data_IF_962015082005
#
_entry.id   IF_962015082005
#
_cell.length_a   1.000
_cell.length_b   1.000
_cell.length_c   1.000
_cell.angle_alpha   90.00
_cell.angle_beta   90.00
_cell.angle_gamma   90.00
#
_symmetry.space_group_name_H-M   'P 1'
#
loop_
_entity.id
_entity.type
_entity.pdbx_description
1 polymer ?
#
# COMPACT_ATOMS: atom_id res chain seq x y z
N UNK A 1 54.76 -34.12 -30.36
CA UNK A 1 55.55 -33.38 -28.67
C UNK A 1 55.06 -32.07 -28.68
N UNK A 2 53.71 -32.06 -27.94
CA UNK A 2 52.98 -30.40 -27.40
C UNK A 2 52.30 -31.18 -25.68
N UNK A 3 52.89 -30.48 -24.70
CA UNK A 3 52.71 -30.89 -23.57
C UNK A 3 51.69 -30.16 -22.99
N UNK A 4 50.46 -31.04 -22.94
CA UNK A 4 49.27 -30.62 -22.02
C UNK A 4 49.67 -30.33 -20.65
N UNK A 5 49.26 -28.92 -19.83
CA UNK A 5 49.57 -28.48 -18.78
C UNK A 5 48.03 -28.05 -17.96
N UNK A 6 48.12 -29.48 -17.48
CA UNK A 6 46.63 -28.98 -16.27
C UNK A 6 47.23 -27.98 -15.31
N UNK A 7 46.29 -27.51 -15.21
CA UNK A 7 46.37 -26.20 -14.04
C UNK A 7 45.31 -26.74 -12.87
N UNK A 8 45.65 -26.70 -11.89
CA UNK A 8 45.12 -27.77 -10.53
C UNK A 8 44.84 -25.95 -9.99
N UNK A 9 43.53 -25.55 -9.89
CA UNK A 9 43.07 -24.04 -9.16
C UNK A 9 42.59 -24.98 -7.59
N UNK A 10 43.38 -24.93 -6.69
CA UNK A 10 43.46 -24.89 -4.90
C UNK A 10 42.23 -23.45 -4.81
N UNK A 11 40.63 -24.30 -4.83
CA UNK A 11 40.07 -23.44 -3.76
C UNK A 11 40.54 -22.87 -2.46
N UNK A 12 40.98 -22.29 -1.92
CA UNK A 12 40.64 -21.95 -0.65
C UNK A 12 39.64 -21.62 -0.30
N UNK A 13 38.96 -22.84 0.55
CA UNK A 13 37.41 -22.39 1.51
C UNK A 13 37.82 -21.51 2.17
N UNK A 14 38.17 -19.83 2.58
CA UNK A 14 37.74 -18.95 3.90
C UNK A 14 36.11 -19.67 4.20
N UNK A 15 36.01 -20.22 5.01
CA UNK A 15 34.89 -20.58 6.02
C UNK A 15 35.35 -18.74 6.98
N UNK A 16 34.29 -17.97 6.24
CA UNK A 16 33.51 -16.69 6.43
C UNK A 16 32.31 -17.21 7.84
N UNK A 17 32.29 -16.79 8.85
CA UNK A 17 31.58 -17.03 9.83
C UNK A 17 30.49 -15.64 9.17
N UNK A 18 28.97 -16.60 8.72
CA UNK A 18 27.72 -15.93 8.61
C UNK A 18 27.71 -15.75 9.82
N UNK A 19 27.67 -15.01 10.37
CA UNK A 19 26.68 -14.29 11.84
C UNK A 19 25.17 -13.86 11.29
N UNK A 20 24.71 -15.32 11.30
CA UNK A 20 23.42 -14.74 11.19
C UNK A 20 22.91 -14.28 12.29
N UNK A 21 22.45 -13.13 12.88
CA UNK A 21 21.62 -12.16 13.39
C UNK A 21 20.11 -12.40 13.29
N UNK A 22 20.19 -14.22 13.92
CA UNK A 22 18.68 -14.34 14.08
C UNK A 22 18.62 -15.03 15.47
N UNK A 23 16.92 -14.28 15.83
CA UNK A 23 16.76 -15.03 16.87
C UNK A 23 17.53 -14.82 18.44
N UNK A 24 17.76 -13.22 18.96
CA UNK A 24 17.57 -13.15 20.45
C UNK A 24 16.40 -13.74 21.14
N UNK A 25 16.42 -15.12 21.41
CA UNK A 25 15.55 -15.83 21.96
C UNK A 25 15.74 -15.68 23.49
N UNK A 26 15.55 -14.14 23.86
CA UNK A 26 15.19 -13.99 25.38
C UNK A 26 14.11 -14.49 26.37
N UNK A 27 14.49 -15.11 26.77
CA UNK A 27 13.69 -16.80 27.22
C UNK A 27 12.78 -15.64 28.77
N UNK A 28 12.03 -15.54 28.33
CA UNK A 28 11.21 -15.06 30.00
C UNK A 28 9.68 -14.40 30.42
N UNK A 29 8.79 -15.28 29.58
CA UNK A 29 7.58 -15.31 30.32
C UNK A 29 6.62 -13.80 30.24
N UNK A 30 6.64 -13.39 29.01
CA UNK A 30 5.47 -11.96 28.81
C UNK A 30 4.82 -12.88 28.40
N UNK A 31 3.54 -12.76 28.68
CA UNK A 31 2.14 -12.85 29.10
C UNK A 31 1.89 -12.15 28.05
N UNK A 32 1.71 -12.85 26.75
CA UNK A 32 1.23 -12.13 25.70
C UNK A 32 0.15 -11.67 25.31
N UNK A 33 -0.28 -10.96 26.15
CA UNK A 33 -1.51 -9.53 26.35
C UNK A 33 -0.79 -8.10 25.54
N UNK A 34 -2.24 -7.59 25.45
CA UNK A 34 -2.20 -6.65 24.66
C UNK A 34 -1.17 -5.12 24.93
N UNK A 35 -0.01 -4.85 24.20
CA UNK A 35 0.70 -3.89 24.50
C UNK A 35 -0.28 -2.73 24.52
N UNK A 36 -0.38 -1.99 26.09
CA UNK A 36 -0.86 -0.25 26.08
C UNK A 36 0.18 0.48 25.50
N UNK A 37 0.23 0.96 24.79
CA UNK A 37 0.98 2.45 24.64
C UNK A 37 1.16 3.29 25.32
N UNK A 38 2.30 3.69 25.74
CA UNK A 38 2.50 5.19 26.69
C UNK A 38 3.04 6.03 26.37
N UNK A 39 3.33 7.07 26.84
CA UNK A 39 4.21 8.02 26.63
C UNK A 39 3.40 9.48 26.24
N UNK A 40 3.95 10.30 25.53
CA UNK A 40 3.80 11.66 24.66
C UNK A 40 3.34 11.52 23.48
N UNK A 41 2.12 12.03 22.74
CA UNK A 41 1.49 11.73 21.53
C UNK A 41 2.14 12.82 20.99
N UNK A 42 2.62 12.26 19.64
CA UNK A 42 3.31 13.11 18.70
C UNK A 42 2.46 13.13 17.27
N UNK A 43 1.75 14.01 16.71
CA UNK A 43 1.21 14.14 15.27
C UNK A 43 1.72 14.10 14.45
N UNK A 44 2.13 13.60 13.25
CA UNK A 44 2.09 13.73 11.84
C UNK A 44 1.11 14.00 10.78
N UNK A 45 1.80 14.10 9.53
CA UNK A 45 1.04 14.01 8.29
C UNK A 45 1.69 13.30 7.23
N UNK A 46 1.02 12.47 6.64
CA UNK A 46 1.69 11.88 5.33
C UNK A 46 2.18 12.41 4.08
N UNK A 47 3.63 12.59 4.40
CA UNK A 47 3.96 14.07 2.87
C UNK A 47 4.28 13.10 2.32
N UNK A 48 4.34 12.09 1.97
CA UNK A 48 4.45 11.00 0.39
C UNK A 48 4.34 9.84 1.25
N UNK A 49 3.43 9.27 -0.36
CA UNK A 49 3.36 7.22 0.29
C UNK A 49 3.72 6.95 -0.69
N UNK A 50 4.22 5.90 -1.35
CA UNK A 50 4.65 4.97 -2.24
C UNK A 50 4.40 3.50 -2.07
N UNK A 51 3.90 3.12 -3.51
CA UNK A 51 3.65 1.89 -3.95
C UNK A 51 4.94 0.94 -4.25
N UNK A 52 5.30 -0.40 -4.65
CA UNK A 52 5.88 -1.19 -4.82
C UNK A 52 6.12 -0.83 -6.45
N UNK A 53 7.28 -0.59 -6.80
CA UNK A 53 7.56 -0.64 -8.28
C UNK A 53 7.23 -1.92 -9.05
N UNK A 54 7.20 -1.96 -10.44
CA UNK A 54 6.84 -3.24 -11.42
C UNK A 54 7.83 -4.19 -11.21
N UNK A 55 9.11 -4.20 -10.12
CA UNK A 55 10.07 -4.36 -11.09
C UNK A 55 10.54 -5.13 -9.90
N UNK A 56 9.83 -5.84 -8.48
CA UNK A 56 10.41 -7.09 -7.79
C UNK A 56 10.87 -6.33 -6.58
N UNK A 57 10.46 -5.51 -6.31
CA UNK A 57 10.65 -4.41 -5.11
C UNK A 57 9.37 -4.45 -3.93
N UNK A 58 8.65 -5.41 -4.16
CA UNK A 58 7.46 -5.57 -2.89
C UNK A 58 8.08 -5.64 -1.81
N UNK A 59 8.54 -6.38 -1.49
CA UNK A 59 9.58 -6.89 0.05
C UNK A 59 10.00 -5.61 0.32
N UNK A 60 10.82 -4.69 0.00
CA UNK A 60 10.89 -3.08 0.58
C UNK A 60 9.98 -2.45 0.88
N UNK A 61 8.57 -2.67 0.34
CA UNK A 61 7.43 -2.15 1.41
C UNK A 61 6.15 -2.97 1.86
N UNK A 62 6.46 -4.43 2.16
CA UNK A 62 5.75 -5.10 2.47
C UNK A 62 6.53 -5.51 4.28
N UNK A 63 5.12 -6.40 4.57
CA UNK A 63 5.61 -6.44 5.72
C UNK A 63 5.10 -8.53 6.18
N UNK A 64 5.45 -9.26 7.15
CA UNK A 64 5.64 -10.45 7.47
C UNK A 64 4.04 -10.40 8.12
N UNK A 65 2.67 -10.48 7.01
CA UNK A 65 1.41 -10.89 7.38
C UNK A 65 0.85 -11.70 7.97
N UNK A 66 1.40 -13.14 7.63
CA UNK A 66 0.91 -14.86 7.45
C UNK A 66 1.76 -15.23 6.57
N UNK A 67 0.39 -16.53 6.54
CA UNK A 67 0.51 -17.12 5.38
C UNK A 67 -0.56 -17.63 5.02
N UNK A 68 -0.88 -18.61 3.69
CA UNK A 68 -1.60 -18.81 3.16
C UNK A 68 -3.12 -19.08 3.83
N UNK A 69 -2.42 -20.35 5.16
CA UNK A 69 -3.36 -20.75 6.00
C UNK A 69 -3.58 -19.96 7.19
N UNK A 70 -2.94 -19.37 7.52
CA UNK A 70 -3.11 -18.39 9.12
C UNK A 70 -2.40 -16.79 9.10
N UNK A 71 -2.98 -16.21 9.84
CA UNK A 71 -2.62 -15.22 9.69
C UNK A 71 -1.58 -14.49 11.02
N UNK A 72 -0.91 -15.35 11.22
CA UNK A 72 0.34 -15.28 12.20
C UNK A 72 1.72 -15.34 11.32
N UNK A 73 2.83 -14.58 10.92
CA UNK A 73 4.13 -14.15 10.62
C UNK A 73 4.77 -15.58 10.52
N UNK A 74 5.28 -15.96 9.27
CA UNK A 74 6.08 -16.92 8.92
C UNK A 74 7.37 -16.92 8.28
N UNK A 75 8.00 -15.47 8.64
CA UNK A 75 9.28 -14.97 7.80
C UNK A 75 9.07 -14.94 6.49
N UNK A 76 8.40 -14.91 5.83
CA UNK A 76 7.88 -14.38 4.55
C UNK A 76 7.75 -12.69 4.60
N UNK A 77 7.83 -11.74 3.41
CA UNK A 77 7.26 -10.44 3.38
C UNK A 77 6.04 -10.35 2.14
N UNK A 78 5.01 -10.18 2.27
CA UNK A 78 3.82 -10.38 2.01
C UNK A 78 3.57 -8.50 0.97
N UNK A 79 3.38 -9.29 0.39
CA UNK A 79 2.52 -7.05 -0.64
C UNK A 79 2.05 -7.53 -1.86
N UNK A 80 1.00 -8.73 -2.12
CA UNK A 80 0.72 -9.15 -3.89
C UNK A 80 -0.49 -8.56 -4.28
N UNK A 81 -1.38 -7.35 -3.35
CA UNK A 81 -1.55 -5.89 -3.62
C UNK A 81 -1.18 -5.26 -3.82
N UNK A 82 0.21 -4.85 -3.74
CA UNK A 82 1.04 -4.04 -3.91
C UNK A 82 2.16 -3.80 -5.25
N UNK A 83 2.53 -5.75 -5.54
CA UNK A 83 2.68 -6.28 -6.77
C UNK A 83 1.80 -5.61 -8.04
N UNK A 84 0.89 -6.20 -7.57
CA UNK A 84 -0.45 -6.04 -8.34
C UNK A 84 -0.98 -4.61 -8.92
N UNK A 85 -1.04 -3.94 -8.36
CA UNK A 85 -0.89 -2.54 -8.71
C UNK A 85 0.40 -2.32 -9.13
N UNK A 86 1.73 -2.38 -8.97
CA UNK A 86 2.59 -1.88 -9.51
C UNK A 86 2.81 -2.24 -11.05
N UNK A 87 2.47 -3.79 -11.13
CA UNK A 87 2.39 -4.60 -12.37
C UNK A 87 0.63 -3.69 -13.26
N UNK A 88 -0.35 -3.37 -12.92
CA UNK A 88 -1.46 -2.50 -13.34
C UNK A 88 -0.82 -1.31 -14.16
N UNK A 89 -0.06 -1.04 -13.22
CA UNK A 89 0.90 0.45 -13.63
C UNK A 89 1.30 0.28 -14.39
N UNK A 90 2.14 -0.79 -14.71
CA UNK A 90 2.95 -1.04 -16.34
C UNK A 90 2.51 -1.47 -17.56
N UNK A 91 1.67 -2.14 -17.17
CA UNK A 91 0.77 -2.61 -17.90
C UNK A 91 -0.28 -1.74 -18.75
N UNK A 92 -1.25 -1.13 -18.04
CA UNK A 92 -2.30 0.10 -18.38
C UNK A 92 -1.48 1.39 -18.54
N UNK A 93 -0.51 1.69 -18.34
CA UNK A 93 0.13 3.36 -18.27
C UNK A 93 -0.50 4.37 -17.90
N UNK A 94 -1.19 3.34 -16.62
CA UNK A 94 -1.64 4.42 -15.67
C UNK A 94 -0.12 5.06 -13.96
N UNK A 95 -0.17 5.83 -14.12
CA UNK A 95 0.47 6.37 -13.39
C UNK A 95 0.23 6.67 -11.88
N UNK A 96 -0.34 5.49 -11.02
CA UNK A 96 -0.87 5.10 -9.96
C UNK A 96 0.09 6.07 -9.17
N UNK A 97 1.73 5.61 -8.76
CA UNK A 97 2.39 6.42 -8.26
C UNK A 97 2.32 7.81 -8.26
N UNK A 98 2.19 8.52 -9.17
CA UNK A 98 2.18 9.81 -9.50
C UNK A 98 0.72 10.56 -8.79
N UNK A 99 -0.37 9.88 -9.01
CA UNK A 99 -1.87 10.00 -8.64
C UNK A 99 -1.89 10.14 -7.13
N UNK A 100 -1.32 8.88 -6.28
CA UNK A 100 -1.13 9.37 -5.12
C UNK A 100 0.07 10.12 -4.54
N UNK A 101 0.85 10.41 -5.52
CA UNK A 101 1.45 12.00 -5.22
C UNK A 101 1.00 12.98 -5.19
N UNK A 102 0.46 13.75 -6.49
CA UNK A 102 -0.54 14.44 -6.79
C UNK A 102 -1.76 14.58 -5.42
N UNK A 103 -2.45 13.54 -5.39
CA UNK A 103 -3.31 13.22 -4.39
C UNK A 103 -2.80 14.20 -2.95
N UNK A 104 -1.86 13.51 -2.52
CA UNK A 104 -1.49 14.12 -0.82
C UNK A 104 -0.86 15.39 -1.21
N UNK A 105 0.11 16.03 -2.42
CA UNK A 105 0.40 17.51 -3.05
C UNK A 105 -0.78 18.61 -2.81
N UNK A 106 -2.17 18.09 -3.40
CA UNK A 106 -3.38 18.94 -3.32
C UNK A 106 -4.18 19.00 -2.26
N UNK A 107 -3.20 17.96 -1.46
CA UNK A 107 -4.30 17.74 0.08
C UNK A 107 -5.42 16.71 0.05
N UNK A 108 -5.81 16.15 -1.46
CA UNK A 108 -7.54 15.13 -1.59
C UNK A 108 -7.17 14.35 -1.18
N UNK A 109 -5.58 13.85 -0.42
CA UNK A 109 -5.58 12.74 0.99
C UNK A 109 -5.04 13.28 1.88
N UNK A 110 -5.50 13.42 3.24
CA UNK A 110 -4.78 13.67 4.33
C UNK A 110 -5.01 12.72 5.24
N UNK A 111 -3.67 11.68 5.25
CA UNK A 111 -3.45 10.63 6.42
C UNK A 111 -2.84 11.32 7.41
N UNK A 112 -3.48 11.21 8.68
CA UNK A 112 -2.58 11.59 9.44
C UNK A 112 -2.11 10.56 10.43
N UNK A 113 -0.69 10.50 11.18
CA UNK A 113 -0.11 9.57 11.87
C UNK A 113 -0.29 10.07 13.18
N UNK A 114 -0.66 9.80 13.96
CA UNK A 114 -0.59 9.25 15.55
C UNK A 114 0.54 8.63 16.01
N UNK A 115 1.47 8.86 16.68
CA UNK A 115 2.70 8.00 17.43
C UNK A 115 2.84 8.45 19.12
N UNK A 116 2.54 7.36 20.17
CA UNK A 116 2.57 7.72 21.31
C UNK A 116 3.95 6.42 21.62
N UNK A 117 4.64 7.52 22.11
CA UNK A 117 6.22 6.70 22.75
C UNK A 117 6.44 7.49 23.96
N UNK A 118 7.32 6.92 25.07
CA UNK A 118 8.30 7.41 25.94
C UNK A 118 9.72 8.02 25.67
N UNK A 119 10.21 7.51 24.63
CA UNK A 119 11.26 7.44 23.75
C UNK A 119 11.54 7.35 22.62
N UNK A 120 12.12 7.55 21.34
CA UNK A 120 11.85 7.41 20.00
C UNK A 120 13.38 6.70 19.94
N UNK A 121 14.18 6.12 20.61
CA UNK A 121 15.59 4.78 20.55
C UNK A 121 15.10 3.66 21.22
N UNK A 122 14.32 3.42 22.55
CA UNK A 122 13.75 2.51 23.00
C UNK A 122 12.77 2.43 23.98
N UNK A 123 11.49 1.78 23.61
CA UNK A 123 10.69 1.79 24.53
C UNK A 123 9.42 0.73 24.63
N UNK A 124 9.53 0.38 25.67
CA UNK A 124 8.28 -0.98 25.84
C UNK A 124 7.07 -0.87 25.57
N UNK A 125 6.61 -0.15 25.58
CA UNK A 125 4.93 0.15 24.75
C UNK A 125 5.26 1.15 24.00
N UNK A 126 4.49 1.46 22.43
CA UNK A 126 4.68 2.23 21.60
C UNK A 126 3.82 2.25 20.45
N UNK A 127 2.41 3.60 20.40
CA UNK A 127 1.51 2.78 19.64
C UNK A 127 1.20 3.77 18.35
N UNK A 128 1.12 3.61 16.99
CA UNK A 128 0.98 4.14 15.92
C UNK A 128 -0.59 3.68 15.33
N UNK A 129 -1.32 4.96 15.44
CA UNK A 129 -2.54 4.99 14.84
C UNK A 129 -2.75 6.08 13.50
N UNK A 130 -3.53 5.77 12.81
CA UNK A 130 -3.72 6.40 11.75
C UNK A 130 -5.33 6.98 11.57
N UNK A 131 -5.45 8.19 10.83
CA UNK A 131 -6.49 9.01 11.14
C UNK A 131 -6.83 9.34 9.49
N UNK A 132 -8.27 9.72 9.20
CA UNK A 132 -8.06 10.08 8.07
C UNK A 132 -9.03 11.66 8.27
N UNK A 133 -8.17 12.87 7.60
CA UNK A 133 -7.91 13.90 7.33
C UNK A 133 -9.44 14.41 6.88
N UNK A 134 -9.94 15.95 7.42
CA UNK A 134 -10.91 16.49 6.68
C UNK A 134 -10.06 17.33 5.96
N UNK A 135 -10.38 16.90 4.28
CA UNK A 135 -9.62 18.12 3.24
C UNK A 135 -9.88 19.15 3.17
N UNK A 136 -11.25 19.55 3.53
CA UNK A 136 -11.75 20.83 3.59
C UNK A 136 -11.56 22.13 4.96
N UNK A 137 -10.83 21.23 6.00
CA UNK A 137 -10.48 22.10 7.10
C UNK A 137 -8.57 21.62 7.43
N UNK A 138 -7.73 22.05 6.01
CA UNK A 138 -6.61 21.85 6.14
C UNK A 138 -5.93 23.54 6.35
N UNK A 139 -4.93 23.62 7.31
CA UNK A 139 -4.43 24.99 7.61
C UNK A 139 -2.99 24.92 7.43
N UNK A 140 -2.28 25.56 6.72
CA UNK A 140 -2.32 26.13 5.45
C UNK A 140 -3.22 25.47 3.99
N UNK A 141 -3.60 25.99 2.91
CA UNK A 141 -4.68 25.10 2.48
C UNK A 141 -3.33 24.45 1.70
N UNK A 142 -3.80 23.47 0.75
CA UNK A 142 -2.82 22.64 0.17
C UNK A 142 -2.05 23.42 -0.99
N UNK A 143 -2.60 24.25 -1.73
CA UNK A 143 -2.18 24.89 -3.16
C UNK A 143 -2.79 26.75 -2.59
N UNK A 144 -1.75 27.60 -3.03
CA UNK A 144 -2.43 28.59 -2.90
C UNK A 144 -3.50 29.07 -3.33
N UNK A 145 -3.34 28.94 -4.87
CA UNK A 145 -4.56 29.01 -5.68
C UNK A 145 -4.39 28.10 -6.35
N UNK A 146 -5.53 28.25 -7.41
CA UNK A 146 -5.42 27.19 -8.92
C UNK A 146 -4.33 27.37 -9.79
N UNK A 147 -3.53 28.06 -9.98
CA UNK A 147 -2.17 28.31 -10.48
C UNK A 147 -1.35 27.63 -10.01
N UNK A 148 -1.41 27.20 -8.55
CA UNK A 148 0.10 26.83 -7.78
C UNK A 148 0.03 25.81 -8.17
N UNK A 149 0.99 25.08 -9.23
CA UNK A 149 1.20 24.06 -9.57
C UNK A 149 2.43 22.80 -8.30
N UNK A 150 3.08 23.60 -7.38
CA UNK A 150 4.01 22.88 -6.51
C UNK A 150 2.83 22.34 -5.29
N UNK A 151 1.73 23.49 -5.07
CA UNK A 151 1.06 22.82 -3.53
C UNK A 151 1.68 22.35 -2.26
N UNK A 152 1.61 21.27 -1.74
CA UNK A 152 1.76 21.09 -0.88
C UNK A 152 2.59 21.77 0.87
N UNK A 153 1.30 23.35 0.52
CA UNK A 153 2.05 24.24 1.62
C UNK A 153 1.24 23.16 2.79
N UNK A 154 0.69 22.31 3.24
CA UNK A 154 0.14 22.07 4.23
C UNK A 154 1.06 20.87 5.00
N UNK A 155 2.09 20.62 4.45
CA UNK A 155 3.33 19.37 4.23
C UNK A 155 4.32 19.70 4.91
N UNK A 156 4.49 21.16 5.06
CA UNK A 156 6.27 22.29 5.63
C UNK A 156 6.11 21.66 6.79
N UNK A 157 5.77 21.00 8.22
CA UNK A 157 5.95 20.74 9.04
C UNK A 157 5.15 21.35 10.40
N UNK A 158 4.30 22.23 9.79
CA UNK A 158 3.35 23.40 10.34
C UNK A 158 1.88 22.78 10.72
N UNK A 159 1.61 21.98 9.26
CA UNK A 159 0.47 22.08 8.94
C UNK A 159 -0.64 21.45 10.10
N UNK A 160 -1.78 22.41 10.39
CA UNK A 160 -2.84 21.74 11.12
C UNK A 160 -4.29 21.28 10.37
N UNK A 161 -4.65 19.75 10.87
CA UNK A 161 -5.62 19.66 10.25
C UNK A 161 -6.86 19.04 11.18
N UNK A 162 -8.01 18.32 10.46
CA UNK A 162 -8.89 18.41 11.41
C UNK A 162 -9.37 16.17 11.01
N UNK A 163 -9.42 15.91 12.31
CA UNK A 163 -10.26 14.27 11.99
C UNK A 163 -11.34 14.29 11.04
N UNK A 164 -11.77 13.93 10.23
CA UNK A 164 -13.09 13.67 8.82
C UNK A 164 -13.69 12.63 9.89
N UNK A 165 -15.09 12.85 10.12
CA UNK A 165 -16.19 12.18 10.88
C UNK A 165 -16.08 11.35 10.60
N UNK A 166 -15.58 9.88 9.34
CA UNK A 166 -15.77 9.01 8.78
C UNK A 166 -14.50 8.16 9.02
N UNK A 167 -13.32 8.96 9.88
CA UNK A 167 -12.23 8.22 10.11
C UNK A 167 -12.16 7.16 11.07
N UNK A 168 -11.90 6.01 10.90
CA UNK A 168 -12.41 5.09 12.05
C UNK A 168 -11.53 5.39 13.56
N UNK A 169 -11.93 4.98 14.64
CA UNK A 169 -11.88 5.59 15.81
C UNK A 169 -10.56 4.27 16.74
N UNK A 170 -10.51 3.45 16.27
CA UNK A 170 -10.12 1.78 16.43
C UNK A 170 -9.07 1.69 15.96
N UNK A 171 -8.33 2.84 15.05
CA UNK A 171 -7.30 2.11 13.94
C UNK A 171 -5.93 2.29 14.36
N UNK A 172 -5.05 1.73 15.27
CA UNK A 172 -4.21 1.54 15.59
C UNK A 172 -3.36 0.13 16.18
N UNK A 173 -1.51 0.32 16.36
CA UNK A 173 -0.75 -0.97 16.01
C UNK A 173 -0.43 -0.32 17.35
N UNK A 174 -0.11 -1.14 18.27
CA UNK A 174 0.94 -1.12 19.58
C UNK A 174 2.16 -1.99 19.64
N UNK A 175 3.04 -1.82 20.13
CA UNK A 175 4.35 -2.44 19.76
C UNK A 175 5.29 -1.88 20.73
N UNK A 176 6.73 -1.97 20.16
CA UNK A 176 8.19 -1.92 20.93
C UNK A 176 8.78 -1.20 20.19
N UNK A 177 9.58 -0.32 20.90
CA UNK A 177 10.75 0.41 20.16
C UNK A 177 12.21 0.03 20.48
N UNK A 178 12.93 -0.80 19.63
CA UNK A 178 14.12 -1.31 19.85
C UNK A 178 14.97 -0.74 18.88
N UNK A 179 16.22 0.00 19.75
CA UNK A 179 17.32 0.60 18.64
C UNK A 179 16.78 1.32 17.51
N UNK A 180 15.59 2.18 17.61
CA UNK A 180 15.12 3.46 16.65
C UNK A 180 14.30 2.62 15.91
N UNK A 181 13.79 1.41 15.82
CA UNK A 181 12.81 1.28 14.95
C UNK A 181 11.63 0.20 15.78
N UNK A 182 10.55 0.85 15.54
CA UNK A 182 8.89 0.16 16.01
C UNK A 182 9.28 -0.45 15.16
N UNK A 183 8.28 -1.76 16.21
CA UNK A 183 7.83 -2.70 14.95
C UNK A 183 6.44 -3.14 15.88
N UNK A 184 4.92 -2.82 15.36
CA UNK A 184 3.84 -2.33 16.02
C UNK A 184 2.98 -3.45 15.31
N UNK A 185 1.66 -4.15 15.65
CA UNK A 185 0.85 -4.96 15.60
C UNK A 185 1.00 -6.37 15.80
N UNK A 186 -0.26 -7.33 15.76
CA UNK A 186 -1.23 -6.55 14.45
C UNK A 186 -2.28 -5.87 15.59
N UNK A 187 -2.97 -5.01 14.34
CA UNK A 187 -4.16 -4.13 15.00
C UNK A 187 -5.22 -4.12 13.58
N UNK A 188 -6.20 -2.88 13.44
CA UNK A 188 -6.61 -2.48 12.57
C UNK A 188 -6.14 -1.30 12.13
N UNK A 189 -5.95 -0.68 10.82
CA UNK A 189 -5.91 0.38 10.05
C UNK A 189 -6.48 0.88 8.62
N UNK A 190 -6.29 2.30 8.77
CA UNK A 190 -7.47 2.51 7.36
C UNK A 190 -6.43 3.74 6.60
N UNK A 191 -6.48 3.31 5.52
CA UNK A 191 -5.39 3.91 4.10
C UNK A 191 -6.55 4.37 3.54
N UNK A 192 -5.62 5.98 2.76
CA UNK A 192 -6.18 6.08 1.56
C UNK A 192 -5.44 6.15 0.03
N UNK A 193 -5.88 5.32 -0.77
CA UNK A 193 -4.97 5.68 -1.95
C UNK A 193 -5.41 6.36 -3.04
N UNK A 194 -5.08 7.22 -3.59
CA UNK A 194 -5.31 7.23 -5.26
C UNK A 194 -4.98 6.50 -6.02
N UNK A 195 -5.81 6.11 -6.86
CA UNK A 195 -5.57 4.96 -8.20
C UNK A 195 -5.17 5.80 -9.21
N UNK A 196 -5.56 7.09 -9.78
CA UNK A 196 -6.08 7.93 -11.39
C UNK A 196 -6.75 9.13 -10.60
N UNK A 197 -6.99 10.19 -11.49
CA UNK A 197 -7.51 11.46 -11.21
C UNK A 197 -9.16 11.41 -10.52
N UNK A 198 -9.61 9.74 -9.81
CA UNK A 198 -10.61 10.07 -9.33
C UNK A 198 -10.59 10.58 -7.89
N UNK A 199 -11.68 9.81 -6.82
CA UNK A 199 -11.81 9.87 -5.58
C UNK A 199 -11.13 9.04 -5.00
N UNK A 200 -10.00 9.39 -4.07
CA UNK A 200 -9.50 8.54 -3.46
C UNK A 200 -10.27 7.01 -2.77
N UNK A 201 -9.68 6.07 -2.69
CA UNK A 201 -10.07 5.01 -1.80
C UNK A 201 -9.61 4.73 -0.89
N UNK A 202 -10.37 4.33 -0.06
CA UNK A 202 -10.50 4.15 1.60
C UNK A 202 -10.11 2.68 1.54
N UNK A 203 -9.09 2.16 2.08
CA UNK A 203 -9.08 0.61 2.45
C UNK A 203 -8.45 0.60 3.76
N UNK A 204 -9.50 -0.68 4.57
CA UNK A 204 -9.87 -0.94 6.01
C UNK A 204 -8.73 -2.01 6.19
N UNK A 205 -7.65 -2.15 6.36
CA UNK A 205 -6.56 -3.15 6.60
C UNK A 205 -7.11 -3.91 7.83
N UNK A 206 -7.01 -5.09 7.94
CA UNK A 206 -7.04 -6.00 8.83
C UNK A 206 -6.00 -6.64 9.87
N UNK A 207 -5.67 -6.85 10.61
CA UNK A 207 -4.43 -7.73 11.07
C UNK A 207 -2.47 -6.61 10.27
N UNK A 208 -3.06 -5.39 10.61
CA UNK A 208 -2.06 -4.78 10.33
C UNK A 208 -1.23 -4.53 11.17
N UNK A 209 0.48 -4.18 10.64
CA UNK A 209 1.25 -4.23 10.96
C UNK A 209 1.93 -2.35 10.38
N UNK A 210 3.23 -2.37 11.80
CA UNK A 210 4.07 -0.87 10.95
C UNK A 210 5.40 -1.03 11.49
N UNK A 211 6.44 -1.07 10.72
CA UNK A 211 7.49 -0.50 10.51
C UNK A 211 8.13 0.63 10.32
N UNK A 212 8.23 1.26 11.61
CA UNK A 212 8.71 3.11 11.65
C UNK A 212 10.22 2.64 12.05
N UNK A 213 10.83 3.63 11.48
CA UNK A 213 12.56 4.00 11.73
C UNK A 213 12.75 5.58 11.20
N UNK A 214 13.63 5.95 11.45
CA UNK A 214 14.20 7.49 11.84
C UNK A 214 12.92 8.31 12.70
N UNK A 215 13.03 7.54 13.68
CA UNK A 215 11.73 8.04 14.23
C UNK A 215 11.79 9.86 15.48
N UNK A 216 11.68 10.71 15.17
CA UNK A 216 11.35 11.59 15.60
C UNK A 216 10.47 12.53 15.83
N UNK A 217 10.34 13.79 16.49
CA UNK A 217 9.34 14.84 16.78
C UNK A 217 8.87 15.72 15.43
N UNK A 218 9.61 15.38 14.61
CA UNK A 218 9.60 15.92 13.44
C UNK A 218 8.90 15.27 12.68
N UNK A 219 9.39 13.92 12.36
CA UNK A 219 8.87 12.80 10.89
C UNK A 219 9.25 11.55 11.43
N UNK A 220 8.91 11.20 10.30
CA UNK A 220 9.83 8.99 10.33
C UNK A 220 9.50 8.49 8.90
N UNK A 221 10.05 7.72 8.81
CA UNK A 221 9.71 6.92 7.42
C UNK A 221 8.68 5.50 8.26
N UNK A 222 8.16 4.69 7.67
CA UNK A 222 7.10 3.77 7.81
C UNK A 222 6.71 2.84 6.91
N UNK A 223 6.95 1.86 6.85
CA UNK A 223 6.12 0.70 6.35
C UNK A 223 4.59 0.46 7.33
N UNK A 224 3.74 0.61 6.24
CA UNK A 224 2.02 0.30 7.07
C UNK A 224 2.18 -0.75 6.27
N UNK A 225 1.12 -2.00 6.27
CA UNK A 225 0.98 -3.06 5.79
C UNK A 225 -0.18 -3.44 6.38
N UNK A 226 -1.36 -4.74 6.18
CA UNK A 226 -2.35 -5.08 6.36
C UNK A 226 -2.91 -5.91 5.47
N UNK A 227 -4.01 -6.83 5.44
CA UNK A 227 -4.68 -7.49 4.99
C UNK A 227 -5.94 -7.02 4.71
N UNK A 228 -6.02 -7.36 3.40
CA UNK A 228 -8.04 -6.54 2.67
C UNK A 228 -8.15 -7.62 2.14
N UNK A 229 -9.74 -8.39 2.95
CA UNK A 229 -10.36 -9.14 2.43
C UNK A 229 -10.95 -9.21 1.23
N UNK A 230 -11.21 -10.48 0.52
CA UNK A 230 -11.61 -10.71 -1.24
C UNK A 230 -12.79 -9.61 -1.04
N UNK A 231 -13.58 -9.34 -0.44
CA UNK A 231 -14.99 -8.99 -0.22
C UNK A 231 -14.85 -7.06 -0.22
N UNK A 232 -13.68 -7.01 0.53
CA UNK A 232 -13.46 -5.47 0.36
C UNK A 232 -13.43 -4.54 -0.68
N UNK A 233 -11.62 -5.41 -1.50
CA UNK A 233 -11.29 -5.68 -2.60
C UNK A 233 -12.61 -5.42 -3.85
N UNK A 234 -13.63 -6.40 -3.72
CA UNK A 234 -14.85 -6.14 -4.93
C UNK A 234 -15.51 -4.56 -4.27
N UNK A 235 -15.58 -4.43 -3.42
CA UNK A 235 -16.46 -3.00 -2.92
C UNK A 235 -15.68 -1.65 -3.00
N UNK A 236 -14.26 -1.72 -2.95
CA UNK A 236 -13.66 -1.13 -2.87
C UNK A 236 -12.43 -0.21 -3.89
N UNK A 237 -11.96 -1.73 -4.03
CA UNK A 237 -10.75 -1.77 -5.00
C UNK A 237 -11.17 -1.99 -6.87
N UNK A 238 -12.08 -2.64 -6.93
CA UNK A 238 -12.38 -3.08 -8.41
C UNK A 238 -13.35 -1.59 -9.08
N UNK A 239 -14.29 -1.21 -7.48
CA UNK A 239 -15.01 0.51 -8.40
C UNK A 239 -14.12 1.26 -8.93
N UNK A 240 -12.98 1.33 -8.15
CA UNK A 240 -11.86 2.44 -7.50
C UNK A 240 -11.17 2.00 -9.72
N UNK A 241 -10.37 0.68 -9.75
CA UNK A 241 -10.10 0.69 -10.94
C UNK A 241 -10.59 0.56 -12.47
N UNK A 242 -12.13 0.31 -12.02
CA UNK A 242 -12.98 0.41 -13.02
C UNK A 242 -13.27 2.70 -13.37
N UNK A 243 -13.28 3.04 -12.71
CA UNK A 243 -13.38 4.31 -12.86
C UNK A 243 -12.39 4.80 -13.57
N UNK A 244 -11.19 4.44 -13.40
CA UNK A 244 -10.06 4.73 -14.19
C UNK A 244 -10.22 4.37 -15.78
N UNK A 245 -10.09 3.09 -15.70
CA UNK A 245 -10.09 2.24 -16.68
C UNK A 245 -11.29 2.75 -17.45
N UNK A 246 -12.75 3.24 -17.17
CA UNK A 246 -13.83 3.95 -17.52
C UNK A 246 -13.27 5.55 -18.64
N UNK A 247 -12.68 6.28 -17.60
CA UNK A 247 -11.61 7.34 -17.73
C UNK A 247 -11.04 7.16 -18.90
N UNK A 248 -9.75 6.31 -18.85
CA UNK A 248 -9.15 6.06 -19.99
C UNK A 248 -10.01 5.53 -21.61
N UNK A 249 -11.02 4.98 -21.52
CA UNK A 249 -12.14 4.25 -22.13
C UNK A 249 -12.81 6.02 -22.97
N UNK A 250 -13.42 6.73 -21.63
CA UNK A 250 -14.00 8.09 -21.97
C UNK A 250 -13.05 8.96 -22.97
N UNK A 251 -11.78 9.07 -22.82
CA UNK A 251 -11.09 9.98 -22.95
C UNK A 251 -10.36 9.61 -24.47
N UNK A 252 -10.42 8.36 -24.79
CA UNK A 252 -10.12 7.97 -26.26
C UNK A 252 -11.06 7.32 -27.31
N UNK A 253 -12.12 7.14 -26.42
CA UNK A 253 -13.04 6.41 -27.35
C UNK A 253 -14.68 7.36 -27.01
N UNK A 254 -14.81 8.18 -28.27
CA UNK A 254 -15.72 9.01 -28.29
C UNK A 254 -17.20 8.12 -28.51
N UNK A 255 -18.18 8.97 -27.80
CA UNK A 255 -19.81 8.68 -27.73
C UNK A 255 -20.22 8.68 -28.99
N UNK A 256 -21.32 7.94 -29.96
CA UNK A 256 -21.07 6.82 -29.73
C UNK A 256 -20.54 5.15 -30.01
N UNK A 257 -19.90 4.58 -28.91
CA UNK A 257 -19.10 3.40 -29.29
C UNK A 257 -19.61 2.72 -29.89
N UNK A 258 -19.35 2.38 -30.97
CA UNK A 258 -20.23 1.76 -32.01
C UNK A 258 -18.67 0.90 -33.20
N UNK A 259 -19.28 -0.41 -33.03
CA UNK A 259 -17.77 -0.64 -34.25
C UNK A 259 -17.29 -1.61 -33.35
N UNK A 260 -17.53 -2.85 -33.21
CA UNK A 260 -16.40 -3.84 -33.33
C UNK A 260 -15.33 -3.85 -34.39
N UNK A 261 -14.18 -4.21 -34.07
CA UNK A 261 -13.40 -4.85 -33.17
C UNK A 261 -13.16 -3.33 -31.73
N UNK A 262 -12.75 -2.20 -31.95
CA UNK A 262 -11.76 -1.39 -31.62
C UNK A 262 -12.81 -0.41 -30.91
N UNK A 263 -14.45 -0.67 -30.75
CA UNK A 263 -15.44 0.15 -29.97
C UNK A 263 -14.86 2.10 -30.58
N UNK A 264 -14.79 2.25 -31.72
CA UNK A 264 -14.39 3.39 -31.98
C UNK A 264 -13.17 4.27 -31.34
N UNK A 265 -12.17 3.83 -31.15
CA UNK A 265 -11.02 4.26 -30.47
C UNK A 265 -9.95 4.55 -31.20
N UNK A 266 -9.42 5.90 -30.54
CA UNK A 266 -8.11 6.48 -31.35
C UNK A 266 -7.40 5.94 -31.43
N UNK A 267 -6.73 5.35 -30.08
CA UNK A 267 -5.09 4.99 -29.70
C UNK A 267 -5.51 3.23 -29.75
N UNK A 268 -3.94 2.73 -29.61
CA UNK A 268 -4.03 1.19 -29.79
C UNK A 268 -3.74 0.99 -28.41
N UNK A 269 -3.88 1.73 -27.51
CA UNK A 269 -3.27 1.12 -25.77
C UNK A 269 -4.61 1.10 -25.18
N UNK A 270 -5.92 1.57 -25.84
CA UNK A 270 -7.35 1.84 -25.19
C UNK A 270 -7.58 0.64 -25.87
N UNK A 271 -7.49 0.34 -27.12
CA UNK A 271 -8.05 -0.75 -27.58
C UNK A 271 -7.50 -2.26 -26.98
N UNK A 272 -6.11 -1.94 -26.71
CA UNK A 272 -5.78 -3.27 -26.15
C UNK A 272 -6.18 -3.68 -23.99
N UNK A 273 -7.13 -2.16 -23.24
CA UNK A 273 -7.76 -2.46 -22.67
C UNK A 273 -8.85 -2.75 -22.60
N UNK A 274 -9.37 -2.87 -23.51
CA UNK A 274 -11.16 -3.03 -24.23
C UNK A 274 -10.49 -4.83 -24.89
N UNK A 275 -9.96 -5.32 -25.50
CA UNK A 275 -9.31 -6.52 -25.61
C UNK A 275 -9.03 -7.32 -24.31
N UNK A 276 -8.36 -6.58 -23.38
CA UNK A 276 -8.29 -7.75 -22.35
C UNK A 276 -9.08 -7.52 -21.72
N UNK A 277 -10.10 -6.76 -20.94
CA UNK A 277 -11.34 -6.83 -19.90
C UNK A 277 -12.53 -6.90 -20.69
N UNK A 278 -13.00 -6.30 -21.69
CA UNK A 278 -14.36 -6.66 -22.44
C UNK A 278 -14.10 -7.49 -23.65
N UNK A 279 -14.22 -9.01 -23.17
CA UNK A 279 -14.24 -10.08 -23.60
C UNK A 279 -13.19 -10.10 -24.52
N UNK A 280 -13.28 -11.64 -24.83
CA UNK A 280 -11.73 -12.17 -25.41
C UNK A 280 -12.54 -12.72 -26.87
N UNK A 281 -13.41 -12.32 -27.58
CA UNK A 281 -13.86 -12.69 -29.00
C UNK A 281 -15.31 -11.42 -29.63
N UNK A 282 -14.95 -11.51 -31.02
CA UNK A 282 -16.17 -10.91 -31.33
C UNK A 282 -17.56 -11.40 -31.25
N UNK A 283 -17.75 -12.59 -30.84
CA UNK A 283 -18.65 -13.28 -30.45
C UNK A 283 -19.35 -13.55 -28.85
N UNK A 284 -18.67 -12.95 -28.19
CA UNK A 284 -18.83 -12.71 -26.68
C UNK A 284 -20.15 -11.70 -26.79
N UNK A 285 -21.20 -12.35 -25.89
CA UNK A 285 -22.34 -11.57 -26.37
C UNK A 285 -22.03 -10.02 -25.04
N UNK A 286 -21.83 -10.30 -23.75
CA UNK A 286 -21.17 -9.42 -23.38
C UNK A 286 -20.24 -7.98 -23.50
N UNK A 287 -19.49 -8.66 -25.53
CA UNK A 287 -18.88 -7.50 -25.41
C UNK A 287 -19.70 -5.81 -26.01
N UNK A 288 -19.65 -5.08 -25.01
CA UNK A 288 -20.52 -3.49 -24.96
C UNK A 288 -19.20 -2.56 -25.30
N UNK A 289 -18.48 -2.57 -25.12
CA UNK A 289 -17.63 -1.29 -25.30
C UNK A 289 -17.69 -0.60 -23.74
N UNK A 290 -18.10 -0.91 -22.76
CA UNK A 290 -17.53 -0.71 -21.38
C UNK A 290 -17.28 -1.91 -20.59
N UNK A 291 -16.46 -1.25 -19.82
CA UNK A 291 -15.43 -2.44 -19.02
C UNK A 291 -16.67 -2.04 -17.40
N UNK A 292 -16.62 -3.23 -17.45
CA UNK A 292 -17.73 -3.54 -16.05
C UNK A 292 -16.92 -4.01 -14.95
N UNK A 293 -17.43 -3.91 -14.09
CA UNK A 293 -16.78 -4.69 -12.53
C UNK A 293 -16.60 -6.33 -12.78
N UNK A 294 -17.64 -6.92 -13.31
CA UNK A 294 -16.90 -8.20 -13.40
C UNK A 294 -16.30 -8.85 -14.38
N UNK A 295 -16.00 -7.85 -15.53
CA UNK A 295 -14.83 -7.83 -16.49
C UNK A 295 -13.60 -7.74 -15.58
N UNK A 296 -13.37 -6.93 -15.18
CA UNK A 296 -12.29 -6.42 -14.21
C UNK A 296 -11.75 -7.89 -13.05
N UNK A 297 -12.84 -8.25 -12.24
CA UNK A 297 -12.93 -9.69 -11.51
C UNK A 297 -12.40 -10.70 -12.34
N UNK A 298 -13.12 -11.40 -13.25
CA UNK A 298 -13.35 -11.54 -14.29
C UNK A 298 -11.64 -11.68 -15.19
N UNK A 299 -11.25 -11.63 -15.25
CA UNK A 299 -9.95 -11.11 -16.18
C UNK A 299 -8.90 -11.94 -16.00
N UNK A 300 -8.61 -13.10 -17.00
CA UNK A 300 -7.30 -13.35 -16.91
C UNK A 300 -5.95 -12.86 -16.54
N UNK A 301 -5.81 -12.05 -16.55
CA UNK A 301 -4.69 -11.12 -16.41
C UNK A 301 -4.81 -10.70 -14.99
N UNK A 302 -5.83 -10.31 -14.51
CA UNK A 302 -6.02 -9.33 -13.46
C UNK A 302 -6.19 -10.79 -11.92
N UNK A 303 -7.23 -11.42 -12.05
CA UNK A 303 -7.36 -12.64 -11.27
C UNK A 303 -6.61 -13.15 -10.27
N UNK A 304 -5.38 -13.80 -11.44
CA UNK A 304 -3.92 -14.21 -10.80
C UNK A 304 -3.41 -13.54 -9.52
N UNK A 305 -3.36 -11.93 -10.02
CA UNK A 305 -2.63 -10.90 -9.03
C UNK A 305 -3.43 -10.83 -7.94
N UNK A 306 -4.59 -10.60 -8.39
CA UNK A 306 -6.00 -10.46 -7.22
C UNK A 306 -6.08 -11.69 -6.31
N UNK A 307 -5.63 -13.06 -6.27
CA UNK A 307 -5.55 -14.05 -5.78
C UNK A 307 -5.36 -14.20 -4.33
N UNK A 308 -6.11 -14.15 -3.65
CA UNK A 308 -5.67 -14.14 -1.96
C UNK A 308 -4.45 -15.49 -1.44
N UNK A 309 -3.71 -14.52 -0.70
CA UNK A 309 -2.35 -14.93 -0.75
C UNK A 309 -2.25 -15.24 1.15
N UNK A 310 -2.94 -14.33 1.37
CA UNK A 310 -2.99 -14.35 3.28
C UNK A 310 -4.61 -14.92 3.93
N UNK A 311 -4.24 -15.38 5.15
CA UNK A 311 -5.33 -16.02 5.71
C UNK A 311 -6.15 -14.23 6.56
N UNK A 312 -6.99 -14.26 6.81
CA UNK A 312 -7.62 -13.03 7.14
C UNK A 312 -7.99 -13.18 8.91
N UNK A 313 -8.17 -14.42 9.23
CA UNK A 313 -8.33 -14.59 10.40
C UNK A 313 -7.23 -15.73 10.86
N UNK A 314 -7.40 -16.10 12.37
CA UNK A 314 -6.22 -17.42 13.10
C UNK A 314 -5.92 -17.82 12.13
N UNK A 315 -7.12 -19.28 11.49
CA UNK A 315 -6.75 -20.28 10.66
C UNK A 315 -7.81 -20.50 9.42
N UNK A 316 -7.89 -20.66 8.50
CA UNK A 316 -8.62 -21.04 7.33
C UNK A 316 -8.54 -22.34 6.34
N UNK A 317 -9.19 -22.23 5.79
CA UNK A 317 -8.99 -23.88 4.64
C UNK A 317 -8.36 -23.06 3.31
N UNK A 318 -8.47 -21.91 3.24
CA UNK A 318 -7.93 -21.55 1.58
C UNK A 318 -7.79 -19.84 2.34
N UNK A 319 -6.98 -19.28 2.11
CA UNK A 319 -6.55 -17.67 1.68
C UNK A 319 -7.62 -16.94 1.24
N UNK A 320 -7.96 -15.45 1.85
CA UNK A 320 -9.34 -15.11 2.04
C UNK A 320 -9.27 -13.80 2.02
N UNK A 321 -7.82 -13.16 2.22
CA UNK A 321 -7.62 -12.00 2.10
C UNK A 321 -6.20 -12.04 1.04
N UNK A 322 -5.69 -10.11 1.06
CA UNK A 322 -4.70 -9.95 -0.08
C UNK A 322 -3.85 -8.80 1.43
N UNK A 323 -2.38 -9.70 0.74
CA UNK A 323 -1.45 -8.71 1.54
C UNK A 323 -1.42 -7.17 1.07
N UNK A 324 -1.28 -5.94 1.82
CA UNK A 324 -1.01 -4.79 1.10
C UNK A 324 -0.02 -4.14 2.34
N UNK A 325 1.40 -3.59 1.50
CA UNK A 325 2.17 -2.74 2.00
C UNK A 325 2.29 -1.68 1.46
N UNK A 326 2.45 -0.51 1.97
CA UNK A 326 2.99 0.85 1.35
C UNK A 326 4.23 1.73 2.37
N UNK A 327 4.87 2.00 1.51
CA UNK A 327 6.27 2.94 2.75
C UNK A 327 5.45 4.39 2.48
N UNK A 328 5.50 4.68 3.73
CA UNK A 328 5.22 5.74 3.90
C UNK A 328 6.32 6.96 4.29
N UNK A 329 6.82 8.75 4.14
CA UNK A 329 7.14 9.96 5.13
C UNK A 329 6.06 10.53 5.40
N UNK A 330 6.66 11.27 6.80
CA UNK A 330 5.62 11.91 7.94
C UNK A 330 6.39 12.68 7.81
N UNK A 331 5.80 14.03 8.33
CA UNK A 331 6.32 15.30 8.52
C UNK A 331 5.50 15.97 9.95
N UNK A 332 5.76 16.25 10.78
CA UNK A 332 4.91 17.16 12.03
C UNK A 332 3.81 18.12 11.25
N UNK A 333 2.77 17.72 12.04
CA UNK A 333 1.33 18.05 12.34
C UNK A 333 0.57 18.31 13.54
N UNK A 334 -0.13 18.76 13.58
CA UNK A 334 -1.33 19.49 14.57
C UNK A 334 -2.56 19.02 14.05
N UNK A 335 -3.26 18.25 15.20
CA UNK A 335 -4.93 18.18 14.83
C UNK A 335 -5.40 17.46 16.36
N UNK A 336 -6.36 17.25 16.58
CA UNK A 336 -6.91 16.73 18.10
C UNK A 336 -6.15 15.47 17.96
N UNK A 337 -5.60 15.14 19.15
CA UNK A 337 -5.35 13.51 19.48
C UNK A 337 -6.23 12.48 20.63
#
# INVERSE_FOLDING_TARGET
MLSNRFAVATICALALPLAACGGGDDGGGDDGGPVEPEGTHYGYVVSKASIPPANGKADDYGLDLGARLRNTPDGTIDNALGETLGSISALADVDIQGAITEAIDQGKIALLVDFQTTDFTTAGAAGLSVRIGDTTMITPAACADAADTACRRHLGGNGTFMIAASSPTNASVAGKIARGTFNGGPGDLSLQLALGDGAPIQLNLKNARARATGISATGMTAIVGGLLPVTDLATSVFPGIQSILAGIVDEDCPQPRVGMPNCNCASSSTFQIIDLFDGKLAEDPTKDCVVSLREIADSTLIKPLIAADVCSTATCTAADALSLGIKIEVVKATFPL
#
